data_IF_062880887006
#
_entry.id   IF_062880887006
#
_cell.length_a   1.000
_cell.length_b   1.000
_cell.length_c   1.000
_cell.angle_alpha   90.00
_cell.angle_beta   90.00
_cell.angle_gamma   90.00
#
_symmetry.space_group_name_H-M   'P 1'
#
loop_
_entity.id
_entity.type
_entity.pdbx_description
1 polymer ?
#
# COMPACT_ATOMS: atom_id res chain seq x y z
N UNK A 1 19.64 -8.78 13.33
CA UNK A 1 20.05 -10.12 12.00
C UNK A 1 18.68 -10.03 11.25
N UNK A 2 18.67 -10.37 10.42
CA UNK A 2 17.52 -10.68 9.58
C UNK A 2 16.70 -12.22 9.72
N UNK A 3 15.39 -12.18 9.55
CA UNK A 3 14.78 -13.75 9.64
C UNK A 3 14.20 -13.88 8.10
N UNK A 4 14.73 -15.33 8.00
CA UNK A 4 14.70 -16.07 6.70
C UNK A 4 13.83 -17.06 7.22
N UNK A 5 12.94 -17.58 6.16
CA UNK A 5 12.28 -18.70 5.85
C UNK A 5 12.84 -19.96 5.23
N UNK A 6 12.59 -21.27 5.65
CA UNK A 6 13.03 -22.68 5.30
C UNK A 6 12.17 -23.64 5.77
N UNK A 7 12.04 -24.13 4.21
CA UNK A 7 11.59 -25.53 4.01
C UNK A 7 12.07 -26.71 4.50
N UNK A 8 11.28 -27.92 5.20
CA UNK A 8 12.28 -29.20 4.98
C UNK A 8 11.09 -29.90 4.41
N UNK A 9 11.01 -30.89 3.46
CA UNK A 9 9.93 -31.77 2.58
C UNK A 9 9.76 -32.72 3.64
N UNK A 10 10.00 -32.60 4.76
CA UNK A 10 9.77 -33.84 5.99
C UNK A 10 8.40 -32.69 6.90
N UNK A 11 9.25 -32.15 7.38
CA UNK A 11 9.02 -31.42 8.78
C UNK A 11 7.76 -30.03 8.72
N UNK A 12 8.10 -29.48 7.31
CA UNK A 12 7.38 -27.84 7.32
C UNK A 12 8.03 -26.95 6.76
N UNK A 13 7.87 -25.39 7.26
CA UNK A 13 8.01 -24.58 7.24
C UNK A 13 9.12 -24.41 8.78
N UNK A 14 9.88 -23.33 8.87
CA UNK A 14 10.27 -23.08 9.84
C UNK A 14 11.42 -21.72 9.59
N UNK A 15 11.69 -20.53 10.37
CA UNK A 15 11.83 -19.51 10.93
C UNK A 15 13.60 -19.84 11.34
N UNK A 16 14.37 -18.74 10.57
CA UNK A 16 15.72 -18.69 10.91
C UNK A 16 16.80 -17.08 11.09
N UNK A 17 17.09 -16.98 12.00
CA UNK A 17 17.89 -15.81 12.10
C UNK A 17 19.28 -15.82 11.71
N UNK A 18 19.47 -15.02 10.43
CA UNK A 18 21.28 -14.89 9.68
C UNK A 18 21.52 -13.84 9.36
N UNK A 19 23.09 -13.96 9.30
CA UNK A 19 23.42 -13.46 8.89
C UNK A 19 23.40 -13.09 7.07
N UNK A 20 23.79 -12.36 6.30
CA UNK A 20 23.40 -11.48 5.11
C UNK A 20 24.36 -12.91 4.46
N UNK A 21 25.81 -13.30 4.92
CA UNK A 21 26.82 -13.64 4.52
C UNK A 21 26.49 -15.31 4.70
N UNK A 22 25.37 -15.52 5.60
CA UNK A 22 25.67 -17.26 5.89
C UNK A 22 24.46 -17.62 4.87
N UNK A 23 23.57 -16.64 4.28
CA UNK A 23 21.99 -17.12 4.01
C UNK A 23 22.06 -18.19 2.56
N UNK A 24 23.44 -17.94 2.04
CA UNK A 24 23.69 -19.32 0.91
C UNK A 24 23.82 -20.71 1.43
N UNK A 25 24.51 -20.92 2.50
CA UNK A 25 24.69 -22.14 3.13
C UNK A 25 23.55 -22.67 3.80
N UNK A 26 23.17 -24.55 3.38
CA UNK A 26 22.13 -25.37 3.54
C UNK A 26 21.88 -24.96 5.09
N UNK A 27 20.75 -24.84 5.14
CA UNK A 27 20.14 -24.70 6.88
C UNK A 27 19.46 -26.66 7.19
N UNK A 28 20.03 -27.28 8.43
CA UNK A 28 19.28 -28.41 8.56
C UNK A 28 18.11 -27.90 9.29
N UNK A 29 17.20 -28.70 9.51
CA UNK A 29 15.32 -28.42 10.35
C UNK A 29 16.07 -29.15 11.46
N UNK A 30 15.65 -28.23 12.50
CA UNK A 30 15.78 -28.36 14.02
C UNK A 30 15.18 -29.38 14.55
N UNK A 31 13.98 -30.09 13.84
CA UNK A 31 13.29 -31.72 14.18
C UNK A 31 13.98 -32.53 12.99
N UNK A 32 14.31 -32.46 12.17
CA UNK A 32 14.34 -34.05 11.48
C UNK A 32 16.24 -33.95 10.99
N UNK A 33 16.66 -32.55 11.04
CA UNK A 33 18.34 -32.36 10.52
C UNK A 33 18.81 -32.72 9.43
N UNK A 34 17.77 -32.65 8.68
CA UNK A 34 17.97 -32.67 6.99
C UNK A 34 17.86 -31.23 6.45
N UNK A 35 18.89 -31.45 5.50
CA UNK A 35 18.57 -30.31 4.47
C UNK A 35 17.64 -29.67 4.16
N UNK A 36 17.36 -28.59 4.81
CA UNK A 36 16.38 -27.47 4.34
C UNK A 36 16.90 -26.34 3.33
N UNK A 37 15.76 -25.76 2.13
CA UNK A 37 15.61 -25.15 1.33
C UNK A 37 15.29 -23.82 2.02
N UNK A 38 15.95 -22.56 1.48
CA UNK A 38 15.44 -21.52 1.94
C UNK A 38 13.88 -21.04 0.61
N UNK A 39 13.15 -20.36 1.68
CA UNK A 39 12.07 -20.21 0.60
C UNK A 39 11.98 -18.48 0.63
N UNK A 40 11.40 -18.13 -0.47
CA UNK A 40 10.91 -17.11 -1.22
C UNK A 40 9.65 -16.63 -0.89
N UNK A 41 9.26 -16.36 -0.01
CA UNK A 41 7.75 -15.62 -0.18
C UNK A 41 7.41 -14.17 -0.46
N UNK A 42 6.39 -14.30 -1.01
CA UNK A 42 6.11 -12.90 -1.52
C UNK A 42 5.84 -11.86 -0.15
N UNK A 43 6.41 -10.85 -0.41
CA UNK A 43 6.54 -9.80 0.81
C UNK A 43 4.82 -8.78 0.65
N UNK A 44 4.84 -9.00 2.11
CA UNK A 44 3.02 -8.43 2.47
C UNK A 44 2.99 -7.33 1.94
N UNK A 45 2.65 -7.25 0.73
CA UNK A 45 2.07 -5.97 -0.60
C UNK A 45 0.92 -5.93 -0.06
N UNK A 46 0.85 -4.27 0.94
CA UNK A 46 -0.84 -3.80 0.78
C UNK A 46 -1.08 -3.16 -0.30
N UNK A 47 -2.04 -3.57 -1.28
CA UNK A 47 -2.16 -3.21 -2.67
C UNK A 47 -3.80 -2.52 -2.85
N UNK A 48 -3.73 -1.30 -3.17
CA UNK A 48 -4.63 -0.83 -3.28
C UNK A 48 -5.83 -1.48 -3.88
N UNK A 49 -7.18 -1.20 -3.20
CA UNK A 49 -8.51 -2.01 -3.69
C UNK A 49 -9.07 -1.81 -5.19
N UNK A 50 -9.25 -2.64 -5.65
CA UNK A 50 -9.65 -2.74 -7.05
C UNK A 50 -10.88 -1.54 -7.55
N UNK A 51 -11.10 -1.51 -6.23
CA UNK A 51 -12.55 -0.24 -6.96
C UNK A 51 -11.82 0.96 -7.24
N UNK A 52 -11.02 1.22 -6.04
CA UNK A 52 -10.21 2.82 -5.53
C UNK A 52 -9.20 2.46 -6.99
N UNK A 53 -8.39 1.80 -7.58
CA UNK A 53 -7.50 1.64 -8.42
C UNK A 53 -8.08 1.77 -9.90
N UNK A 54 -9.30 1.30 -9.56
CA UNK A 54 -10.16 1.60 -11.54
C UNK A 54 -10.54 2.72 -11.12
N UNK A 55 -11.20 3.25 -10.66
CA UNK A 55 -11.53 4.67 -10.21
C UNK A 55 -10.36 5.87 -10.90
N UNK A 56 -9.26 5.64 -10.36
CA UNK A 56 -8.41 6.58 -10.69
C UNK A 56 -7.92 6.52 -12.17
N UNK A 57 -7.77 5.03 -12.75
CA UNK A 57 -7.71 5.01 -13.96
C UNK A 57 -8.70 5.27 -14.76
N UNK A 58 -9.68 5.58 -14.46
CA UNK A 58 -11.03 6.01 -15.12
C UNK A 58 -10.91 7.25 -15.17
N UNK A 59 -10.50 8.09 -14.26
CA UNK A 59 -10.62 9.61 -14.16
C UNK A 59 -9.28 10.21 -15.03
N UNK A 60 -8.27 9.23 -15.25
CA UNK A 60 -7.03 9.78 -15.64
C UNK A 60 -7.79 10.40 -17.52
N UNK A 61 -8.43 10.35 -18.36
CA UNK A 61 -9.13 10.67 -18.87
C UNK A 61 -10.25 11.92 -18.93
N UNK A 62 -10.08 13.14 -19.04
CA UNK A 62 -10.92 13.95 -18.63
C UNK A 62 -12.30 13.76 -19.71
N UNK A 63 -13.64 13.41 -18.76
CA UNK A 63 -15.12 13.52 -19.77
C UNK A 63 -15.57 15.09 -19.67
N UNK A 64 -16.02 15.51 -20.72
CA UNK A 64 -16.64 16.69 -20.97
C UNK A 64 -18.03 16.34 -20.57
N UNK A 65 -18.85 16.76 -18.91
CA UNK A 65 -20.00 17.16 -18.56
C UNK A 65 -20.59 17.73 -18.65
N UNK A 66 -22.12 17.63 -19.19
CA UNK A 66 -23.04 18.27 -19.63
C UNK A 66 -24.00 18.72 -18.04
N UNK A 67 -24.74 19.94 -18.10
CA UNK A 67 -24.76 20.39 -16.89
C UNK A 67 -26.12 19.79 -16.73
N UNK A 68 -26.74 19.11 -17.01
CA UNK A 68 -28.30 18.29 -16.42
C UNK A 68 -27.73 17.08 -15.72
N UNK A 69 -26.56 16.98 -15.64
CA UNK A 69 -26.16 15.78 -14.89
C UNK A 69 -25.77 15.93 -13.21
N UNK A 70 -25.43 17.23 -13.08
CA UNK A 70 -25.44 18.17 -11.56
C UNK A 70 -26.44 18.07 -10.62
N UNK A 71 -26.47 16.98 -9.78
CA UNK A 71 -27.41 17.69 -8.64
C UNK A 71 -27.39 19.04 -8.46
N UNK A 72 -28.75 19.75 -8.82
CA UNK A 72 -28.89 21.27 -8.32
C UNK A 72 -27.61 21.57 -7.39
N UNK A 73 -26.53 22.58 -7.31
CA UNK A 73 -25.94 22.78 -6.46
C UNK A 73 -27.04 23.69 -5.36
N UNK A 74 -26.95 23.39 -3.88
CA UNK A 74 -27.85 23.96 -2.88
C UNK A 74 -27.37 25.40 -2.94
N UNK A 75 -28.31 26.26 -3.17
CA UNK A 75 -27.95 27.87 -2.95
C UNK A 75 -26.83 28.25 -2.54
N UNK A 76 -25.50 28.79 -2.79
CA UNK A 76 -24.51 29.19 -2.05
C UNK A 76 -24.93 30.20 -1.04
N UNK A 77 -25.27 29.81 0.05
CA UNK A 77 -26.05 31.66 0.77
C UNK A 77 -24.57 31.93 0.74
N UNK A 78 -24.64 33.35 -0.32
CA UNK A 78 -23.58 34.37 -0.19
C UNK A 78 -23.57 34.90 1.96
N UNK A 79 -22.56 34.65 2.05
CA UNK A 79 -22.20 34.98 3.46
C UNK A 79 -21.60 36.64 3.00
N UNK A 80 -22.55 37.49 3.64
CA UNK A 80 -22.07 38.40 3.37
C UNK A 80 -20.83 38.96 4.81
N UNK A 81 -19.45 39.16 3.93
CA UNK A 81 -18.12 39.74 4.56
C UNK A 81 -17.98 41.23 5.29
N UNK A 82 -19.15 40.68 6.63
CA UNK A 82 -18.71 42.51 7.33
C UNK A 82 -17.62 42.58 7.87
N UNK A 83 -16.64 41.88 7.75
CA UNK A 83 -14.99 42.16 8.47
C UNK A 83 -14.20 42.10 7.11
N UNK A 84 -13.70 43.36 7.06
CA UNK A 84 -12.53 43.22 5.45
C UNK A 84 -11.38 42.40 6.69
N UNK A 85 -10.49 41.44 4.91
CA UNK A 85 -9.81 40.75 5.57
C UNK A 85 -8.56 40.79 6.07
N UNK A 86 -7.95 40.45 6.94
CA UNK A 86 -6.78 40.93 8.30
C UNK A 86 -5.64 41.36 6.64
N UNK A 87 -5.50 40.57 5.71
CA UNK A 87 -4.20 40.78 4.91
C UNK A 87 -4.09 41.95 3.90
N UNK A 88 -5.62 42.34 3.80
CA UNK A 88 -5.13 43.98 3.26
C UNK A 88 -4.27 44.76 3.54
N UNK A 89 -3.49 45.29 3.22
CA UNK A 89 -2.59 46.74 3.15
C UNK A 89 -3.69 47.73 2.17
N UNK A 90 -4.70 48.47 2.87
CA UNK A 90 -5.20 49.42 1.93
C UNK A 90 -3.28 50.46 1.76
N UNK A 91 -3.55 50.78 0.87
CA UNK A 91 -3.00 52.31 0.55
C UNK A 91 -4.20 53.45 0.97
#
# INVERSE_FOLDING_TARGET
MPLYEFRCESCGIFEAWLKMSETLNPKLCPTCDRISKRVYSAPGLITTPSALRRRVEQSAEPTIAKRSQATEPSSSKYHNHHHARPWMIGH
#
